data_IF_405175155433
#
_entry.id   IF_405175155433
#
_cell.length_a   1.000
_cell.length_b   1.000
_cell.length_c   1.000
_cell.angle_alpha   90.00
_cell.angle_beta   90.00
_cell.angle_gamma   90.00
#
_symmetry.space_group_name_H-M   'P 1'
#
loop_
_entity.id
_entity.type
_entity.pdbx_description
1 polymer ?
#
# COMPACT_ATOMS: atom_id res chain seq x y z
N UNK A 1 -8.09 0.25 24.10
CA UNK A 1 -8.20 -0.11 22.60
C UNK A 1 -9.64 -0.97 23.12
N UNK A 2 -10.50 -1.36 22.44
CA UNK A 2 -11.58 -2.44 22.26
C UNK A 2 -10.76 -3.79 21.92
N UNK A 3 -10.50 -4.77 22.41
CA UNK A 3 -10.32 -6.08 21.51
C UNK A 3 -11.78 -6.81 20.33
N UNK A 4 -11.40 -6.74 19.26
CA UNK A 4 -12.56 -7.38 18.63
C UNK A 4 -12.94 -8.74 19.00
N UNK A 5 -14.13 -9.16 19.41
CA UNK A 5 -14.55 -10.69 19.54
C UNK A 5 -14.40 -11.62 17.99
N UNK A 6 -14.22 -12.48 18.24
CA UNK A 6 -13.87 -13.79 16.98
C UNK A 6 -14.87 -13.36 15.90
N UNK A 7 -16.13 -13.35 15.83
CA UNK A 7 -16.99 -13.21 14.58
C UNK A 7 -17.08 -11.64 13.99
N UNK A 8 -16.62 -10.71 14.75
CA UNK A 8 -16.05 -9.16 14.06
C UNK A 8 -14.68 -9.38 13.36
N UNK A 9 -13.51 -10.29 13.82
CA UNK A 9 -12.57 -10.37 13.30
C UNK A 9 -12.33 -11.26 12.09
N UNK A 10 -13.64 -12.54 11.44
CA UNK A 10 -14.36 -13.07 10.54
C UNK A 10 -14.82 -11.36 9.74
N UNK A 11 -15.45 -11.02 10.04
CA UNK A 11 -16.46 -10.29 9.58
C UNK A 11 -15.46 -8.69 8.74
N UNK A 12 -14.17 -8.88 9.33
CA UNK A 12 -13.17 -7.61 8.68
C UNK A 12 -12.67 -8.52 7.61
N UNK A 13 -12.09 -9.62 7.98
CA UNK A 13 -11.42 -10.71 6.72
C UNK A 13 -12.40 -10.30 5.83
N UNK A 14 -13.82 -10.90 5.60
CA UNK A 14 -14.55 -10.95 4.56
C UNK A 14 -14.86 -10.20 4.16
N UNK A 15 -15.20 -8.80 4.52
CA UNK A 15 -15.22 -7.55 4.31
C UNK A 15 -13.86 -6.99 3.13
N UNK A 16 -12.49 -7.20 3.54
CA UNK A 16 -11.93 -7.22 2.61
C UNK A 16 -11.77 -8.06 1.71
N UNK A 17 -11.86 -9.21 1.47
CA UNK A 17 -12.31 -9.75 0.17
C UNK A 17 -13.05 -9.23 -0.22
N UNK A 18 -14.32 -8.88 -0.03
CA UNK A 18 -15.41 -8.29 -0.81
C UNK A 18 -15.34 -6.75 -1.12
N UNK A 19 -14.73 -6.28 -0.23
CA UNK A 19 -13.95 -4.99 -0.90
C UNK A 19 -12.97 -4.91 -2.12
N UNK A 20 -12.21 -5.94 -2.16
CA UNK A 20 -11.34 -6.34 -3.36
C UNK A 20 -12.19 -7.04 -4.98
N UNK A 21 -13.55 -6.97 -4.29
CA UNK A 21 -14.25 -7.61 -5.54
C UNK A 21 -14.98 -8.80 -5.13
N UNK A 22 -14.41 -9.93 -4.59
CA UNK A 22 -14.46 -10.95 -4.28
C UNK A 22 -16.02 -11.60 -3.92
N UNK A 23 -16.48 -12.95 -3.87
CA UNK A 23 -17.66 -13.27 -3.31
C UNK A 23 -16.71 -14.38 -2.13
N UNK A 24 -17.40 -14.28 -1.79
CA UNK A 24 -16.85 -15.21 -0.39
C UNK A 24 -17.82 -15.98 0.22
N UNK A 25 -17.71 -17.39 0.34
CA UNK A 25 -18.36 -18.75 0.77
C UNK A 25 -17.91 -19.09 1.35
N UNK A 26 -17.96 -19.06 2.99
CA UNK A 26 -18.11 -19.87 4.04
C UNK A 26 -17.57 -21.48 4.07
N UNK A 27 -16.94 -22.06 4.34
CA UNK A 27 -17.07 -23.66 4.13
C UNK A 27 -16.97 -24.22 5.86
N UNK A 28 -16.27 -23.44 6.59
CA UNK A 28 -16.29 -24.08 8.13
C UNK A 28 -17.42 -23.72 8.35
N UNK A 29 -17.94 -24.03 9.71
CA UNK A 29 -18.77 -23.88 10.64
C UNK A 29 -18.71 -22.65 11.06
N UNK A 30 -19.77 -21.72 11.87
CA UNK A 30 -19.79 -20.79 12.12
C UNK A 30 -18.92 -20.49 13.30
N UNK A 31 -18.07 -19.65 13.73
CA UNK A 31 -16.73 -19.49 15.30
C UNK A 31 -15.75 -19.88 15.24
N UNK A 32 -15.62 -21.40 13.76
CA UNK A 32 -14.80 -22.07 14.18
C UNK A 32 -13.25 -21.40 13.70
N UNK A 33 -12.09 -21.64 14.40
CA UNK A 33 -10.92 -21.09 14.36
C UNK A 33 -9.68 -22.46 13.82
N UNK A 34 -8.86 -22.10 13.08
CA UNK A 34 -9.17 -22.00 12.09
C UNK A 34 -10.36 -21.42 11.34
N UNK A 35 -11.13 -20.61 10.37
CA UNK A 35 -11.67 -20.55 9.06
C UNK A 35 -11.26 -20.88 8.06
N UNK A 36 -12.20 -21.22 7.42
CA UNK A 36 -12.01 -21.80 5.91
C UNK A 36 -12.99 -21.27 5.18
N UNK A 37 -12.75 -20.85 4.04
CA UNK A 37 -13.70 -20.16 3.18
C UNK A 37 -13.35 -20.02 1.53
N UNK A 38 -14.20 -20.13 0.46
CA UNK A 38 -13.78 -19.72 -0.72
C UNK A 38 -13.82 -18.06 -1.01
N UNK A 39 -12.76 -18.11 -1.92
CA UNK A 39 -13.10 -16.69 -2.68
C UNK A 39 -12.95 -17.09 -4.12
N UNK A 40 -14.43 -15.79 -4.90
CA UNK A 40 -14.08 -16.17 -6.10
C UNK A 40 -14.21 -14.75 -6.89
N UNK A 41 -13.11 -14.85 -8.03
CA UNK A 41 -13.65 -13.37 -8.46
C UNK A 41 -12.96 -13.64 -10.01
N UNK A 42 -13.99 -13.53 -11.21
CA UNK A 42 -14.03 -13.50 -12.71
C UNK A 42 -13.14 -15.45 -12.56
N UNK A 43 -12.32 -15.43 -13.18
CA UNK A 43 -11.38 -17.14 -13.01
C UNK A 43 -10.76 -17.26 -11.79
N UNK A 44 -10.57 -16.46 -10.78
CA UNK A 44 -9.99 -16.42 -9.70
C UNK A 44 -10.97 -17.54 -8.79
N UNK A 45 -10.43 -18.53 -8.51
CA UNK A 45 -11.48 -19.65 -7.07
C UNK A 45 -10.29 -20.46 -6.69
N UNK A 46 -10.37 -19.56 -5.15
CA UNK A 46 -9.34 -20.06 -4.30
C UNK A 46 -9.92 -20.57 -2.67
N UNK A 47 -9.50 -22.05 -2.15
CA UNK A 47 -9.56 -22.01 -1.32
C UNK A 47 -8.72 -21.34 -0.25
N UNK A 48 -9.33 -20.56 1.17
CA UNK A 48 -8.61 -20.17 1.94
C UNK A 48 -9.06 -20.35 3.36
N UNK A 49 -7.69 -20.86 4.15
CA UNK A 49 -7.62 -21.36 5.79
C UNK A 49 -7.21 -20.06 6.44
N UNK A 50 -7.69 -19.45 7.20
CA UNK A 50 -7.43 -18.20 7.95
C UNK A 50 -7.43 -18.17 9.31
N UNK A 51 -5.78 -17.97 10.08
CA UNK A 51 -5.72 -18.13 11.52
C UNK A 51 -5.78 -16.28 11.63
N UNK A 52 -6.79 -15.85 12.38
CA UNK A 52 -6.64 -14.44 12.64
C UNK A 52 -6.51 -13.73 14.25
N UNK A 53 -6.38 -13.31 14.54
CA UNK A 53 -6.29 -12.11 16.43
C UNK A 53 -6.20 -10.91 15.96
N UNK A 54 -6.07 -9.90 17.11
CA UNK A 54 -6.19 -8.77 17.10
C UNK A 54 -4.62 -8.52 17.28
N UNK A 55 -4.77 -7.47 16.52
CA UNK A 55 -3.18 -6.96 16.49
C UNK A 55 -3.28 -6.04 17.87
N UNK A 56 -2.11 -5.91 18.88
CA UNK A 56 -2.31 -5.30 20.05
C UNK A 56 -1.12 -4.83 20.43
N UNK A 57 -0.65 -3.65 21.11
CA UNK A 57 0.45 -2.97 21.25
C UNK A 57 0.82 -3.31 22.37
N UNK A 58 2.64 -4.23 22.58
CA UNK A 58 3.54 -4.78 23.36
C UNK A 58 3.00 -3.89 24.65
N UNK A 59 2.03 -4.08 25.69
CA UNK A 59 2.56 -3.22 26.68
C UNK A 59 3.43 -3.92 27.29
N UNK A 60 4.06 -2.23 28.18
CA UNK A 60 5.25 -2.78 29.69
C UNK A 60 6.19 -1.80 28.97
N UNK A 61 6.58 -0.86 30.42
CA UNK A 61 7.93 0.27 30.10
C UNK A 61 9.49 -0.30 29.43
N UNK A 62 9.49 -1.47 29.52
CA UNK A 62 10.46 -2.38 28.60
C UNK A 62 10.49 -2.79 27.42
N UNK A 63 9.54 -2.48 26.68
CA UNK A 63 8.91 -2.67 25.56
C UNK A 63 8.87 -1.61 24.26
N UNK A 64 9.45 -2.00 23.12
CA UNK A 64 9.43 -0.66 22.14
C UNK A 64 8.23 -0.20 22.14
N UNK A 65 8.21 1.23 21.88
CA UNK A 65 6.70 1.86 21.81
C UNK A 65 5.96 2.17 20.44
N UNK A 66 7.08 1.69 19.82
CA UNK A 66 6.41 1.47 18.06
C UNK A 66 6.32 -0.28 17.40
N UNK A 67 5.80 -1.28 18.49
CA UNK A 67 5.54 -2.49 17.81
C UNK A 67 4.47 -3.23 18.38
N UNK A 68 3.65 -3.68 17.33
CA UNK A 68 2.92 -4.16 17.51
C UNK A 68 2.62 -6.06 17.16
N UNK A 69 1.95 -6.62 17.77
CA UNK A 69 1.58 -8.13 18.05
C UNK A 69 0.48 -8.86 17.88
N UNK A 70 0.73 -10.29 17.36
CA UNK A 70 -0.77 -11.23 17.33
C UNK A 70 -0.21 -12.01 18.83
N UNK A 71 -0.85 -12.44 19.72
CA UNK A 71 -0.72 -13.51 20.76
C UNK A 71 -1.28 -14.51 19.76
N UNK A 72 -0.68 -15.75 19.44
CA UNK A 72 -1.03 -17.11 19.34
C UNK A 72 -1.89 -17.83 20.38
N UNK A 73 -3.34 -17.70 20.01
CA UNK A 73 -3.92 -18.28 21.74
C UNK A 73 -5.12 -19.44 20.83
N UNK A 74 -6.09 -19.97 21.53
CA UNK A 74 -6.74 -20.62 21.20
C UNK A 74 -6.74 -22.34 21.20
N UNK A 75 -5.12 -22.63 21.12
CA UNK A 75 -4.90 -24.19 21.74
C UNK A 75 -4.04 -24.62 20.11
N UNK A 76 -3.64 -23.51 19.11
CA UNK A 76 -3.05 -23.79 18.00
C UNK A 76 -1.71 -24.03 18.60
N UNK A 77 -1.57 -25.61 18.31
CA UNK A 77 0.47 -25.47 18.42
C UNK A 77 0.99 -26.05 16.81
N UNK A 78 0.40 -25.92 15.81
CA UNK A 78 0.95 -25.44 14.83
C UNK A 78 -0.06 -24.54 13.63
N UNK A 79 0.61 -24.11 12.92
CA UNK A 79 -0.10 -23.10 11.47
C UNK A 79 -0.06 -24.56 10.27
N UNK A 80 -1.30 -25.19 10.42
CA UNK A 80 -1.68 -26.39 9.13
C UNK A 80 -1.80 -25.74 7.83
N UNK A 81 -1.45 -25.89 6.84
CA UNK A 81 -0.97 -25.35 5.26
C UNK A 81 -2.98 -26.09 4.77
N UNK A 82 -3.22 -25.00 4.35
CA UNK A 82 -4.63 -25.69 3.31
C UNK A 82 -4.62 -26.54 2.05
N UNK A 83 -4.82 -27.42 2.00
CA UNK A 83 -4.65 -28.38 1.09
C UNK A 83 -4.81 -27.93 -0.24
N UNK A 84 -4.04 -27.70 -1.54
CA UNK A 84 -4.81 -27.16 -2.52
C UNK A 84 -5.22 -25.27 -2.74
N UNK A 85 -4.67 -24.82 -1.56
CA UNK A 85 -5.44 -23.26 -0.90
C UNK A 85 -4.10 -22.52 -0.21
N UNK A 86 -4.46 -21.53 0.31
CA UNK A 86 -3.99 -20.50 0.57
C UNK A 86 -3.96 -20.49 2.36
N UNK A 87 -3.02 -20.75 3.21
CA UNK A 87 -2.78 -20.58 4.48
C UNK A 87 -2.72 -18.51 4.65
N UNK A 88 -3.20 -18.00 5.50
CA UNK A 88 -2.80 -17.10 6.10
C UNK A 88 -2.85 -16.81 7.69
N UNK A 89 -1.90 -16.39 8.08
CA UNK A 89 -1.59 -16.12 9.32
C UNK A 89 -1.90 -14.20 9.69
N UNK A 90 -2.77 -13.65 9.90
CA UNK A 90 -3.29 -12.49 10.04
C UNK A 90 -3.44 -11.97 11.31
N UNK A 91 -3.06 -10.43 11.43
CA UNK A 91 -3.51 -9.61 12.53
C UNK A 91 -4.11 -8.61 12.33
N UNK A 92 -5.65 -8.15 12.94
CA UNK A 92 -6.08 -7.18 12.56
C UNK A 92 -6.11 -6.26 13.41
N UNK A 93 -5.64 -4.64 12.79
CA UNK A 93 -5.49 -3.38 13.96
C UNK A 93 -6.59 -2.59 13.54
N UNK A 94 -7.52 -2.75 14.19
CA UNK A 94 -9.06 -1.25 14.22
C UNK A 94 -8.34 -0.05 13.81
N UNK A 95 -7.01 0.12 14.91
CA UNK A 95 -6.35 1.84 14.93
C UNK A 95 -5.98 2.16 13.67
N UNK A 96 -5.46 0.97 13.16
CA UNK A 96 -4.71 1.40 11.41
C UNK A 96 -5.57 0.77 10.57
N UNK A 97 -6.74 0.24 11.09
CA UNK A 97 -7.50 -0.28 9.35
C UNK A 97 -6.77 -1.12 8.72
N UNK A 98 -5.70 -1.93 9.28
CA UNK A 98 -5.03 -2.83 8.10
C UNK A 98 -4.61 -4.19 9.18
N UNK A 99 -4.47 -5.11 8.08
CA UNK A 99 -4.10 -6.35 8.18
C UNK A 99 -2.37 -6.68 8.34
N UNK A 100 -1.77 -6.93 9.39
CA UNK A 100 -0.61 -7.41 9.64
C UNK A 100 -0.43 -9.15 9.07
N UNK A 101 0.80 -9.48 8.22
CA UNK A 101 0.59 -10.56 7.87
C UNK A 101 1.80 -11.09 8.01
N UNK A 102 1.41 -12.58 7.70
CA UNK A 102 2.89 -13.41 8.26
C UNK A 102 3.03 -14.55 7.72
N UNK A 103 4.31 -15.05 6.92
CA UNK A 103 4.06 -16.40 6.49
C UNK A 103 4.46 -17.27 7.15
N UNK A 104 3.21 -18.24 6.69
CA UNK A 104 2.72 -19.54 7.05
C UNK A 104 3.98 -20.50 6.34
N UNK A 105 4.69 -20.10 5.43
CA UNK A 105 5.39 -21.64 4.61
C UNK A 105 6.96 -21.41 6.15
N UNK A 106 6.88 -20.40 6.69
CA UNK A 106 8.19 -20.26 7.62
C UNK A 106 7.88 -21.21 8.74
N UNK A 107 6.52 -21.40 9.32
CA UNK A 107 6.34 -21.45 10.84
C UNK A 107 5.96 -22.68 10.57
N UNK A 108 6.14 -24.08 9.84
CA UNK A 108 5.87 -25.28 9.84
C UNK A 108 6.24 -26.22 11.36
N UNK A 109 6.85 -25.77 12.29
CA UNK A 109 7.50 -26.25 13.57
C UNK A 109 6.29 -26.23 14.68
N UNK A 110 6.41 -26.77 15.65
CA UNK A 110 5.14 -26.47 16.65
C UNK A 110 5.35 -25.63 17.23
N UNK A 111 4.58 -24.69 17.51
CA UNK A 111 4.36 -23.51 18.12
C UNK A 111 4.49 -23.80 20.00
N UNK A 112 5.83 -22.61 20.22
CA UNK A 112 5.72 -22.36 21.54
C UNK A 112 4.27 -22.78 22.90
N UNK A 113 4.56 -22.21 24.04
CA UNK A 113 3.20 -22.45 24.97
C UNK A 113 2.08 -20.97 24.58
N UNK A 114 3.20 -20.39 24.21
CA UNK A 114 2.47 -18.49 24.01
C UNK A 114 3.06 -17.78 22.84
N UNK A 115 4.03 -17.93 21.51
CA UNK A 115 4.29 -17.17 20.83
C UNK A 115 3.32 -16.22 20.37
N UNK A 116 4.29 -14.62 20.25
CA UNK A 116 3.90 -13.98 19.55
C UNK A 116 4.73 -13.31 17.97
N UNK A 117 4.14 -12.92 17.16
CA UNK A 117 4.63 -11.86 15.85
C UNK A 117 4.00 -10.88 16.05
N UNK A 118 5.38 -9.90 15.72
CA UNK A 118 5.54 -9.05 15.79
C UNK A 118 5.56 -8.15 14.13
N UNK A 119 5.36 -7.03 14.11
CA UNK A 119 5.21 -6.14 13.40
C UNK A 119 5.37 -4.95 14.06
N UNK A 120 5.84 -3.51 12.43
CA UNK A 120 6.21 -2.60 13.48
C UNK A 120 5.14 -1.34 13.08
N UNK A 121 5.14 -0.17 13.60
CA UNK A 121 3.90 0.83 13.75
C UNK A 121 3.95 1.28 12.61
N UNK A 122 5.09 1.73 12.33
CA UNK A 122 5.90 2.10 10.36
C UNK A 122 5.19 1.85 9.50
N UNK A 123 5.54 0.35 9.42
CA UNK A 123 4.93 -0.29 8.78
C UNK A 123 3.33 -0.67 8.67
N UNK A 124 2.62 -0.76 9.75
CA UNK A 124 0.91 -0.69 9.83
C UNK A 124 0.40 0.34 9.26
N UNK A 125 1.08 2.22 9.57
CA UNK A 125 0.71 3.02 9.13
C UNK A 125 1.09 3.81 7.52
N UNK A 126 2.32 2.80 7.15
CA UNK A 126 2.55 2.81 5.83
C UNK A 126 1.63 2.06 4.82
N UNK A 127 1.00 1.32 5.46
CA UNK A 127 0.18 0.11 4.38
C UNK A 127 -1.66 0.40 4.45
N UNK A 128 -1.73 1.29 5.78
CA UNK A 128 -3.00 1.94 6.09
C UNK A 128 -3.00 3.39 4.56
N UNK A 129 -1.72 4.04 4.31
CA UNK A 129 -2.05 5.11 3.32
C UNK A 129 -1.41 4.54 2.01
N UNK A 130 -0.48 3.61 1.87
CA UNK A 130 -0.60 2.87 0.35
C UNK A 130 -1.37 1.61 -0.27
N UNK A 131 -2.01 1.17 0.96
CA UNK A 131 -2.49 -0.14 0.62
C UNK A 131 -1.67 -1.66 1.00
N UNK A 132 -0.34 -1.20 1.16
CA UNK A 132 0.63 -2.72 1.40
C UNK A 132 2.30 -2.24 1.27
N UNK A 133 2.67 -2.77 2.97
CA UNK A 133 4.03 -2.34 3.00
C UNK A 133 4.82 -3.41 3.81
N UNK A 134 6.05 -3.71 3.49
CA UNK A 134 6.82 -4.79 4.36
C UNK A 134 7.40 -4.20 5.15
N UNK A 135 8.19 -5.24 6.65
CA UNK A 135 8.98 -5.11 7.24
C UNK A 135 10.05 -5.99 6.97
N UNK A 136 11.48 -5.66 7.09
CA UNK A 136 12.36 -6.85 7.14
C UNK A 136 12.39 -6.86 8.82
N UNK A 137 12.95 -8.42 9.08
CA UNK A 137 12.17 -8.51 10.35
C UNK A 137 14.59 -9.08 10.82
N UNK A 138 15.43 -8.95 9.75
CA UNK A 138 16.36 -9.24 9.63
C UNK A 138 16.49 -10.60 10.01
N UNK A 139 15.87 -11.29 9.95
CA UNK A 139 16.04 -12.83 9.80
C UNK A 139 15.67 -13.54 8.75
N UNK A 140 15.82 -13.00 7.21
CA UNK A 140 15.06 -13.05 6.05
C UNK A 140 13.47 -13.23 6.36
N UNK A 141 12.72 -13.11 7.90
CA UNK A 141 11.29 -12.86 7.17
C UNK A 141 10.95 -11.55 7.00
N UNK A 142 9.96 -11.04 5.91
CA UNK A 142 9.27 -10.40 5.74
C UNK A 142 7.86 -10.45 6.48
N UNK A 143 7.52 -9.09 7.58
CA UNK A 143 6.00 -8.44 8.06
C UNK A 143 5.80 -8.07 6.92
N UNK A 144 4.37 -8.55 6.51
CA UNK A 144 3.52 -7.41 5.66
C UNK A 144 2.26 -7.23 5.95
N UNK A 145 1.83 -5.39 5.86
CA UNK A 145 1.01 -4.86 6.48
C UNK A 145 0.12 -4.89 5.25
N UNK A 146 -1.43 -4.96 4.90
CA UNK A 146 -2.58 -4.95 3.98
C UNK A 146 -3.52 -4.36 4.30
N UNK A 147 -3.78 -3.15 3.26
CA UNK A 147 -5.29 -2.74 3.51
C UNK A 147 -6.22 -3.87 3.23
N UNK A 148 -7.71 -3.75 4.00
CA UNK A 148 -8.70 -4.71 3.18
C UNK A 148 -9.22 -4.50 1.99
N UNK A 149 -8.48 -3.29 0.85
CA UNK A 149 -9.35 -3.21 -0.38
C UNK A 149 -8.05 -4.16 -1.32
N UNK A 150 -6.99 -4.24 -0.27
CA UNK A 150 -5.76 -5.22 -1.41
C UNK A 150 -5.23 -6.48 -0.71
N UNK A 151 -6.20 -6.83 -0.19
CA UNK A 151 -6.14 -8.68 0.48
C UNK A 151 -6.18 -9.65 -0.76
N UNK A 152 -7.23 -9.43 -1.78
CA UNK A 152 -6.91 -10.20 -3.12
C UNK A 152 -5.90 -10.23 -3.37
N UNK A 153 -5.29 -8.99 -3.81
CA UNK A 153 -3.88 -9.05 -4.22
C UNK A 153 -2.26 -9.59 -3.59
N UNK A 154 -2.76 -9.55 -2.04
CA UNK A 154 -1.83 -9.89 -1.32
C UNK A 154 -1.48 -11.73 -1.24
N UNK A 155 -2.75 -12.13 -1.53
CA UNK A 155 -3.04 -13.92 -1.65
C UNK A 155 -2.79 -14.13 -2.76
N UNK A 156 -3.01 -13.26 -4.32
CA UNK A 156 -2.43 -13.75 -5.45
C UNK A 156 -0.40 -13.93 -5.70
N UNK A 157 -0.08 -12.62 -4.99
CA UNK A 157 1.29 -12.51 -4.41
C UNK A 157 2.06 -12.67 -2.89
N UNK A 158 1.35 -13.45 -2.36
CA UNK A 158 1.68 -13.85 -1.24
C UNK A 158 3.73 -14.21 -1.03
N UNK A 159 3.95 -15.01 -1.47
CA UNK A 159 5.17 -15.26 -1.84
C UNK A 159 6.21 -14.15 -2.58
N UNK A 160 6.21 -13.63 -3.20
CA UNK A 160 6.71 -11.92 -3.43
C UNK A 160 6.57 -11.23 -2.06
N UNK A 161 5.14 -10.79 -1.59
CA UNK A 161 5.41 -10.14 -0.44
C UNK A 161 6.44 -10.55 0.50
N UNK A 162 5.94 -11.77 1.01
CA UNK A 162 7.05 -12.02 1.77
C UNK A 162 8.73 -12.53 1.22
N UNK A 163 8.75 -11.92 -0.10
CA UNK A 163 10.75 -11.83 -0.87
C UNK A 163 11.06 -10.43 -0.19
N UNK A 164 9.56 -9.59 0.09
CA UNK A 164 9.92 -8.32 0.14
C UNK A 164 9.48 -7.46 -0.52
N UNK A 165 8.77 -7.66 -1.73
CA UNK A 165 8.00 -7.38 -2.63
C UNK A 165 6.87 -7.58 -2.76
N UNK A 166 6.41 -5.51 -2.61
CA UNK A 166 4.76 -5.52 -2.32
C UNK A 166 4.16 -4.91 -3.63
N UNK A 167 4.92 -4.50 -4.55
CA UNK A 167 4.53 -3.39 -5.90
C UNK A 167 3.23 -4.31 -6.61
N UNK A 168 3.13 -5.66 -7.14
CA UNK A 168 2.15 -6.65 -7.38
C UNK A 168 0.70 -6.05 -7.00
N UNK A 169 0.89 -6.11 -4.65
CA UNK A 169 -0.65 -5.84 -4.51
C UNK A 169 -0.46 -4.42 -4.44
N UNK A 170 0.51 -3.25 -4.09
CA UNK A 170 0.20 -2.03 -4.84
C UNK A 170 -0.25 -1.64 -5.61
N UNK A 171 -0.26 -2.27 -6.93
CA UNK A 171 -0.47 -1.72 -8.28
C UNK A 171 -2.07 -2.28 -7.95
N UNK A 172 -2.99 -0.81 -8.79
CA UNK A 172 -4.29 -1.30 -8.41
C UNK A 172 -4.90 -2.21 -8.69
N UNK A 173 -5.89 -3.11 -8.22
CA UNK A 173 -6.65 -4.03 -9.09
C UNK A 173 -6.75 -3.58 -10.41
N UNK A 174 -6.74 -3.77 -11.58
CA UNK A 174 -6.95 -3.56 -12.51
C UNK A 174 -7.50 -4.75 -13.10
N UNK A 175 -8.30 -5.09 -13.38
CA UNK A 175 -9.06 -5.49 -14.54
C UNK A 175 -10.89 -5.33 -14.84
N UNK A 176 -11.66 -5.60 -13.92
CA UNK A 176 -13.43 -5.85 -14.16
C UNK A 176 -14.16 -4.38 -14.10
N UNK A 177 -14.07 -3.35 -13.68
CA UNK A 177 -14.66 -1.78 -14.28
C UNK A 177 -13.61 -1.25 -14.98
N UNK A 178 -14.05 -1.03 -16.39
CA UNK A 178 -13.46 -0.09 -16.83
C UNK A 178 -13.02 1.42 -16.48
N UNK A 179 -12.35 2.05 -15.92
CA UNK A 179 -12.22 3.50 -15.70
C UNK A 179 -13.02 4.71 -16.69
N UNK A 180 -14.01 4.51 -16.53
CA UNK A 180 -14.88 5.69 -17.38
C UNK A 180 -13.73 6.91 -18.26
N UNK A 181 -13.02 7.55 -17.05
CA UNK A 181 -11.87 8.40 -16.88
C UNK A 181 -10.98 8.08 -18.24
N UNK A 182 -10.71 8.86 -19.33
CA UNK A 182 -10.69 8.20 -20.81
C UNK A 182 -8.96 8.35 -20.87
N UNK A 183 -8.42 8.97 -19.89
CA UNK A 183 -7.01 8.97 -19.40
C UNK A 183 -6.40 7.55 -18.90
N UNK A 184 -7.37 7.50 -18.10
CA UNK A 184 -6.81 5.87 -17.36
C UNK A 184 -6.80 4.95 -18.26
N UNK A 185 -7.64 5.02 -19.48
CA UNK A 185 -7.81 3.96 -20.57
C UNK A 185 -6.14 3.90 -21.49
N UNK A 186 -5.82 5.37 -21.42
CA UNK A 186 -4.81 5.52 -22.53
C UNK A 186 -3.40 4.76 -22.00
N UNK A 187 -3.25 4.92 -20.22
CA UNK A 187 -2.60 4.58 -19.18
C UNK A 187 -2.86 2.80 -19.19
N UNK A 188 -4.04 2.35 -19.33
CA UNK A 188 -3.93 0.63 -19.54
C UNK A 188 -3.29 0.14 -20.38
N UNK A 189 -3.72 1.45 -21.79
CA UNK A 189 -3.43 0.24 -23.40
C UNK A 189 -1.68 0.88 -23.30
N UNK A 190 -1.03 1.28 -22.58
CA UNK A 190 0.58 1.81 -22.45
C UNK A 190 0.84 0.65 -21.60
N UNK A 191 0.54 0.46 -20.78
CA UNK A 191 0.75 -0.49 -19.50
C UNK A 191 0.83 -2.12 -20.40
N UNK A 192 0.17 -2.09 -20.85
CA UNK A 192 -0.30 -3.64 -21.62
C UNK A 192 -0.26 -4.00 -22.92
N UNK A 193 0.47 -2.67 -23.31
CA UNK A 193 1.28 -2.64 -24.85
C UNK A 193 0.16 -2.86 -25.67
N UNK A 194 -0.82 -3.02 -25.48
CA UNK A 194 -2.09 -2.96 -26.57
C UNK A 194 -1.94 -2.34 -28.06
N UNK A 195 -1.26 -0.93 -28.39
CA UNK A 195 -0.86 -0.14 -29.15
C UNK A 195 0.78 -0.62 -29.53
N UNK A 196 1.13 -0.42 -31.04
CA UNK A 196 2.66 0.11 -31.34
C UNK A 196 3.12 1.25 -30.55
N UNK A 197 3.86 1.76 -29.98
CA UNK A 197 4.01 3.05 -29.96
C UNK A 197 5.52 3.60 -31.08
N UNK A 198 5.38 4.43 -31.57
CA UNK A 198 6.07 5.12 -32.30
C UNK A 198 7.16 6.31 -31.90
N UNK A 199 8.47 6.45 -31.86
CA UNK A 199 9.30 7.80 -31.30
C UNK A 199 9.71 8.26 -32.12
N UNK A 200 10.22 9.46 -31.85
CA UNK A 200 10.98 10.37 -33.18
C UNK A 200 10.29 11.25 -33.83
N UNK A 201 8.75 11.08 -33.81
CA UNK A 201 8.17 12.63 -34.19
C UNK A 201 8.89 13.81 -33.79
N UNK A 202 8.44 14.87 -34.71
CA UNK A 202 8.91 16.16 -34.22
C UNK A 202 8.16 16.82 -32.93
N UNK A 203 6.75 16.62 -33.39
CA UNK A 203 6.00 16.90 -31.92
C UNK A 203 6.31 15.69 -30.65
N UNK A 204 6.33 14.54 -30.69
CA UNK A 204 7.16 14.03 -29.90
C UNK A 204 8.55 14.44 -29.09
N UNK A 205 9.66 14.52 -29.75
CA UNK A 205 10.86 15.25 -29.62
C UNK A 205 10.46 16.28 -28.81
N UNK A 206 9.74 17.53 -28.83
CA UNK A 206 9.34 18.45 -29.02
C UNK A 206 8.67 18.74 -27.60
N UNK A 207 7.83 17.22 -27.35
CA UNK A 207 7.10 17.17 -26.05
C UNK A 207 7.88 16.50 -25.19
N UNK A 208 9.08 15.98 -25.12
CA UNK A 208 9.90 15.04 -23.96
C UNK A 208 10.42 16.22 -23.64
N UNK A 209 10.83 16.72 -24.02
CA UNK A 209 11.61 18.28 -23.22
C UNK A 209 10.65 18.77 -22.05
N UNK A 210 9.50 18.90 -22.19
CA UNK A 210 8.38 19.21 -21.24
C UNK A 210 8.27 18.24 -20.25
N UNK A 211 8.14 16.84 -20.19
CA UNK A 211 7.69 16.29 -19.38
C UNK A 211 9.16 16.00 -18.57
N UNK A 212 10.27 15.76 -18.80
CA UNK A 212 11.70 16.22 -18.03
C UNK A 212 11.84 17.00 -17.21
N UNK A 213 11.48 18.32 -17.61
CA UNK A 213 11.37 19.84 -17.15
C UNK A 213 10.17 19.31 -15.68
N UNK A 214 9.35 18.96 -16.10
CA UNK A 214 8.22 18.69 -14.68
C UNK A 214 8.67 17.79 -14.11
N UNK A 215 9.01 16.71 -14.31
CA UNK A 215 9.89 15.60 -13.34
C UNK A 215 10.76 15.56 -12.92
N UNK A 216 11.91 16.63 -13.14
CA UNK A 216 13.10 17.35 -12.85
C UNK A 216 12.33 18.33 -11.80
N UNK A 217 11.48 19.16 -11.70
CA UNK A 217 10.92 20.10 -10.71
C UNK A 217 9.96 19.30 -9.73
N UNK A 218 9.27 18.26 -10.33
CA UNK A 218 8.85 17.41 -9.12
C UNK A 218 9.90 16.59 -7.93
N UNK A 219 11.21 16.32 -8.55
CA UNK A 219 11.82 15.47 -7.68
C UNK A 219 12.93 16.95 -6.53
N UNK A 220 12.78 18.26 -7.38
CA UNK A 220 12.89 19.40 -6.61
C UNK A 220 12.55 19.52 -5.59
N UNK A 221 11.25 19.80 -5.61
CA UNK A 221 10.36 20.26 -4.53
C UNK A 221 10.27 19.00 -3.52
N UNK A 222 9.74 18.03 -3.97
CA UNK A 222 10.31 16.83 -3.04
C UNK A 222 11.25 16.74 -2.30
N UNK A 223 12.49 16.87 -2.33
CA UNK A 223 13.83 17.06 -1.71
C UNK A 223 13.87 18.34 -0.78
N UNK A 224 13.15 18.81 -0.99
CA UNK A 224 12.75 20.28 -0.07
C UNK A 224 11.93 19.46 1.22
N UNK A 225 11.61 18.46 1.36
CA UNK A 225 11.12 17.55 2.31
C UNK A 225 12.31 16.57 2.88
N UNK A 226 13.21 16.91 2.56
CA UNK A 226 14.52 15.98 3.44
C UNK A 226 15.10 16.83 4.93
N UNK A 227 15.20 17.90 4.53
CA UNK A 227 15.53 19.00 5.77
C UNK A 227 14.47 18.74 6.69
N UNK A 228 13.30 18.87 6.20
CA UNK A 228 12.26 19.00 7.88
C UNK A 228 11.91 17.45 7.97
N UNK A 229 12.40 16.28 7.54
CA UNK A 229 12.91 14.91 8.02
C UNK A 229 14.19 14.32 8.93
N UNK A 230 15.33 15.44 8.06
CA UNK A 230 16.48 15.03 9.25
C UNK A 230 16.90 15.84 10.02
N UNK A 231 16.10 16.89 10.52
CA UNK A 231 16.47 18.21 11.49
C UNK A 231 15.77 17.17 12.95
N UNK A 232 15.77 16.31 13.12
CA UNK A 232 14.87 15.40 14.35
C UNK A 232 15.93 14.11 14.43
N UNK A 233 16.73 14.41 14.37
CA UNK A 233 17.89 13.08 14.94
C UNK A 233 19.11 13.46 15.90
N UNK A 234 19.16 13.54 16.99
CA UNK A 234 20.34 14.09 17.81
C UNK A 234 20.06 12.77 19.48
N UNK A 235 18.90 12.11 19.39
CA UNK A 235 18.65 11.41 20.38
C UNK A 235 17.60 10.15 20.12
N UNK A 236 17.79 9.75 19.31
CA UNK A 236 16.74 8.57 18.31
C UNK A 236 17.42 7.74 17.94
N UNK A 237 17.93 6.11 18.89
CA UNK A 237 18.83 5.31 17.99
C UNK A 237 18.23 5.03 16.96
N UNK A 238 19.50 4.65 15.78
CA UNK A 238 19.61 4.30 14.57
C UNK A 238 18.41 3.45 13.71
N UNK A 239 17.84 2.53 14.08
CA UNK A 239 17.21 1.55 13.87
C UNK A 239 15.43 1.93 13.93
N UNK A 240 15.57 3.19 14.05
CA UNK A 240 13.84 3.57 13.86
C UNK A 240 13.50 4.90 13.24
N UNK A 241 14.03 4.69 12.18
CA UNK A 241 13.83 5.76 11.09
C UNK A 241 13.50 5.14 9.42
N UNK A 242 12.51 5.44 9.22
CA UNK A 242 12.34 4.52 7.54
C UNK A 242 13.62 5.23 6.57
N UNK A 243 14.11 4.78 6.16
CA UNK A 243 14.75 4.80 5.36
C UNK A 243 14.55 5.77 4.32
N UNK A 244 14.75 7.03 3.36
CA UNK A 244 14.03 7.76 2.33
C UNK A 244 13.62 7.31 1.34
N UNK A 245 13.48 6.42 0.95
CA UNK A 245 12.68 5.23 0.27
C UNK A 245 11.56 5.05 0.40
N UNK A 246 11.21 4.67 1.64
CA UNK A 246 10.26 4.13 2.63
C UNK A 246 9.30 5.21 2.82
N UNK A 247 9.38 6.65 2.81
CA UNK A 247 8.53 7.55 3.10
C UNK A 247 7.66 8.01 1.24
N UNK A 248 6.47 8.30 1.32
CA UNK A 248 5.47 8.42 0.26
C UNK A 248 6.22 9.57 -0.58
N UNK A 249 7.29 10.55 0.18
CA UNK A 249 7.74 11.43 -0.81
C UNK A 249 9.12 10.71 -1.20
N UNK A 250 9.90 9.70 -0.27
CA UNK A 250 10.59 8.90 -1.36
C UNK A 250 10.00 7.63 -2.48
N UNK A 251 9.27 7.83 -2.34
CA UNK A 251 8.33 7.03 -3.35
C UNK A 251 7.98 7.79 -4.54
N UNK A 252 7.49 9.13 -3.93
CA UNK A 252 7.30 10.24 -5.00
C UNK A 252 8.99 10.68 -6.25
N UNK A 253 9.64 10.61 -5.67
CA UNK A 253 11.62 10.90 -6.07
C UNK A 253 11.83 9.55 -6.99
N UNK A 254 11.41 8.38 -6.14
CA UNK A 254 11.41 7.21 -6.62
C UNK A 254 10.96 6.89 -8.13
N UNK A 255 9.77 7.19 -8.58
CA UNK A 255 9.08 7.07 -9.23
C UNK A 255 9.03 7.86 -10.61
N UNK A 256 9.56 9.29 -9.95
CA UNK A 256 9.66 10.47 -10.83
C UNK A 256 10.82 10.41 -11.69
N UNK A 257 12.30 9.96 -10.86
CA UNK A 257 13.50 9.36 -11.19
C UNK A 257 13.54 8.30 -12.30
N UNK A 258 12.67 7.27 -12.08
CA UNK A 258 12.69 6.25 -12.78
C UNK A 258 11.95 6.83 -13.98
N UNK A 259 10.70 7.34 -14.53
CA UNK A 259 10.09 7.86 -15.61
C UNK A 259 11.08 8.69 -15.87
N UNK A 260 12.06 9.89 -15.52
CA UNK A 260 13.05 10.76 -15.87
C UNK A 260 14.12 9.63 -16.62
N UNK A 261 15.11 8.83 -16.04
CA UNK A 261 15.74 8.03 -16.77
C UNK A 261 14.79 7.46 -18.01
N UNK A 262 13.92 6.83 -17.99
CA UNK A 262 13.53 5.88 -19.24
C UNK A 262 12.98 6.97 -20.03
N UNK A 263 12.69 7.91 -20.07
CA UNK A 263 12.48 9.27 -21.19
C UNK A 263 13.86 10.20 -21.70
N UNK A 264 14.69 9.36 -21.10
CA UNK A 264 16.24 10.08 -21.72
C UNK A 264 16.61 8.91 -22.79
N UNK A 265 16.18 7.53 -22.77
CA UNK A 265 16.60 6.66 -23.82
C UNK A 265 15.81 7.13 -24.88
N UNK A 266 16.47 7.19 -26.46
CA UNK A 266 15.78 7.38 -27.44
C UNK A 266 14.28 6.78 -27.56
N UNK A 267 14.21 5.19 -27.26
CA UNK A 267 13.15 4.50 -27.24
C UNK A 267 12.98 4.14 -25.18
N UNK A 268 12.19 4.79 -24.93
CA UNK A 268 11.87 4.90 -23.52
C UNK A 268 10.75 3.69 -23.88
N UNK A 269 10.99 2.89 -22.37
CA UNK A 269 9.87 1.51 -21.98
C UNK A 269 8.20 2.66 -21.52
N UNK A 270 7.57 2.83 -22.22
CA UNK A 270 6.29 3.33 -21.96
C UNK A 270 5.48 3.07 -21.07
N UNK A 271 5.68 1.32 -20.81
CA UNK A 271 4.74 0.83 -19.80
C UNK A 271 5.53 1.21 -18.60
N UNK A 272 7.34 1.47 -18.12
CA UNK A 272 7.23 1.98 -16.86
C UNK A 272 6.68 3.32 -17.00
N UNK A 273 7.20 4.64 -17.51
CA UNK A 273 6.35 5.50 -17.58
C UNK A 273 5.18 5.69 -17.38
N UNK A 274 4.40 4.53 -17.80
CA UNK A 274 2.64 4.46 -17.77
C UNK A 274 2.27 4.17 -16.48
N UNK A 275 3.87 3.20 -15.74
CA UNK A 275 3.09 2.75 -14.35
C UNK A 275 3.48 4.07 -13.19
N UNK A 276 4.32 4.88 -13.60
CA UNK A 276 4.74 6.11 -12.77
C UNK A 276 3.96 6.74 -12.82
N UNK A 277 3.25 7.19 -14.08
CA UNK A 277 1.74 8.26 -14.02
C UNK A 277 1.07 7.63 -13.43
N UNK A 278 0.36 6.75 -13.53
CA UNK A 278 -0.48 5.74 -13.12
C UNK A 278 -0.35 5.94 -11.18
N UNK A 279 0.50 5.76 -10.55
CA UNK A 279 0.98 6.36 -9.27
C UNK A 279 0.88 7.79 -8.94
N UNK A 280 0.97 8.66 -9.84
CA UNK A 280 1.28 9.85 -9.78
C UNK A 280 -0.63 10.13 -9.52
N UNK A 281 -1.05 9.88 -10.54
CA UNK A 281 -2.85 10.14 -10.62
C UNK A 281 -3.23 9.44 -9.45
N UNK A 282 -2.80 8.01 -8.90
CA UNK A 282 -3.62 7.85 -7.43
C UNK A 282 -3.36 8.87 -6.35
N UNK A 283 -2.15 9.19 -6.42
CA UNK A 283 -1.82 10.81 -5.33
C UNK A 283 -2.47 11.34 -5.29
N UNK A 284 -2.82 11.77 -6.94
CA UNK A 284 -3.86 13.39 -6.81
C UNK A 284 -4.94 12.61 -7.08
N UNK A 285 -5.83 11.85 -6.78
CA UNK A 285 -7.25 11.17 -6.72
C UNK A 285 -7.56 11.07 -5.28
N UNK A 286 -6.30 10.41 -4.58
CA UNK A 286 -6.49 10.70 -3.23
C UNK A 286 -6.27 11.39 -2.23
N UNK A 287 -5.90 12.46 -2.41
CA UNK A 287 -5.52 13.68 -2.11
C UNK A 287 -6.72 14.30 -2.38
N UNK A 288 -7.28 14.44 -3.38
CA UNK A 288 -8.81 14.79 -3.89
C UNK A 288 -9.98 14.54 -3.38
N UNK A 289 -10.01 13.33 -2.51
CA UNK A 289 -11.04 12.42 -1.77
C UNK A 289 -10.86 12.67 -0.50
N UNK A 290 -9.27 13.01 -0.26
CA UNK A 290 -9.17 13.69 1.11
C UNK A 290 -9.89 15.18 0.97
N UNK A 291 -9.56 15.70 0.36
CA UNK A 291 -10.20 17.26 0.32
C UNK A 291 -11.44 17.48 0.70
N UNK A 292 -12.73 16.20 -0.45
CA UNK A 292 -14.03 16.08 -0.45
C UNK A 292 -14.47 16.35 0.83
N UNK A 293 -14.00 15.01 1.50
CA UNK A 293 -14.28 14.78 2.44
C UNK A 293 -14.30 15.62 3.81
N UNK A 294 -13.15 16.22 4.06
CA UNK A 294 -12.53 17.21 4.88
C UNK A 294 -13.70 18.02 4.85
N UNK A 295 -13.82 18.89 3.55
CA UNK A 295 -15.11 20.07 3.51
C UNK A 295 -16.03 19.53 3.68
N UNK A 296 -16.87 18.23 4.07
CA UNK A 296 -18.37 18.12 4.35
C UNK A 296 -18.39 17.74 6.03
N UNK A 297 -17.60 18.12 6.61
CA UNK A 297 -17.25 18.40 8.46
C UNK A 297 -17.28 19.16 8.79
N UNK A 298 -18.97 19.19 9.15
CA UNK A 298 -18.86 20.82 10.33
C UNK A 298 -18.35 20.74 11.29
N UNK A 299 -18.30 21.40 12.25
CA UNK A 299 -17.62 21.80 13.76
C UNK A 299 -17.63 20.35 14.33
N UNK A 300 -18.76 19.70 15.03
CA UNK A 300 -18.61 18.53 15.90
C UNK A 300 -18.28 17.41 15.49
N UNK A 301 -17.37 17.18 14.72
CA UNK A 301 -16.72 15.75 14.39
C UNK A 301 -15.20 16.01 14.12
N UNK A 302 -14.62 17.00 14.98
CA UNK A 302 -12.86 17.43 15.35
C UNK A 302 -12.29 16.18 15.99
N UNK A 303 -12.80 15.33 16.63
CA UNK A 303 -12.63 14.29 17.60
C UNK A 303 -12.58 12.88 16.48
N UNK A 304 -13.27 12.62 15.58
CA UNK A 304 -13.63 11.65 14.91
C UNK A 304 -12.76 11.96 13.04
N UNK A 305 -12.22 12.86 12.99
CA UNK A 305 -12.17 13.25 11.83
C UNK A 305 -10.57 13.44 11.97
N UNK A 306 -9.87 12.93 12.65
CA UNK A 306 -8.68 12.33 13.11
C UNK A 306 -7.98 10.95 12.53
N UNK A 307 -8.86 10.25 12.35
CA UNK A 307 -8.54 8.87 11.61
C UNK A 307 -7.95 8.76 10.44
N UNK A 308 -9.08 9.42 9.70
CA UNK A 308 -8.61 9.18 8.20
C UNK A 308 -7.57 10.62 7.57
N UNK A 309 -8.10 11.65 7.92
CA UNK A 309 -7.35 12.41 7.58
C UNK A 309 -6.05 12.99 8.21
N UNK A 310 -5.07 11.93 9.23
CA UNK A 310 -3.79 12.71 9.73
C UNK A 310 -2.97 12.19 8.71
N UNK A 311 -2.81 11.45 7.57
CA UNK A 311 -1.37 11.16 7.16
C UNK A 311 -1.62 11.90 6.08
N UNK A 312 -2.17 12.38 5.01
CA UNK A 312 -2.11 13.00 4.23
C UNK A 312 -2.06 14.93 4.77
N UNK A 313 -2.83 15.57 5.93
CA UNK A 313 -2.27 16.58 6.36
C UNK A 313 -1.14 16.30 7.76
N UNK A 314 -0.83 15.55 7.73
CA UNK A 314 0.42 15.25 8.89
C UNK A 314 1.41 15.35 7.62
N UNK A 315 1.63 14.48 6.47
CA UNK A 315 3.02 14.74 5.45
C UNK A 315 2.41 16.45 5.11
N UNK A 316 1.31 17.19 4.93
CA UNK A 316 1.60 18.57 4.64
C UNK A 316 1.62 19.29 6.00
N UNK A 317 0.94 18.94 7.33
CA UNK A 317 0.65 19.68 8.27
C UNK A 317 1.09 19.23 9.80
N UNK A 318 1.74 18.02 10.03
CA UNK A 318 2.85 17.92 10.86
C UNK A 318 4.32 18.15 10.79
N UNK A 319 4.70 18.64 8.88
CA UNK A 319 5.94 18.96 8.48
C UNK A 319 5.83 20.64 8.32
N UNK A 320 4.98 21.51 9.09
CA UNK A 320 5.41 22.50 8.16
C UNK A 320 4.92 23.05 7.57
N UNK A 321 4.67 22.40 6.21
CA UNK A 321 5.03 22.76 5.03
C UNK A 321 3.72 22.40 4.19
N UNK A 322 2.64 22.75 4.60
CA UNK A 322 0.74 22.42 3.85
C UNK A 322 1.21 23.22 2.53
N UNK A 323 2.15 24.39 2.49
CA UNK A 323 2.03 24.92 0.79
C UNK A 323 3.30 24.44 -0.13
N UNK A 324 4.24 23.49 0.89
CA UNK A 324 4.81 22.39 -0.04
C UNK A 324 3.88 21.44 -0.49
N UNK A 325 2.94 20.95 0.39
CA UNK A 325 2.70 20.19 -0.52
C UNK A 325 1.78 20.10 -1.19
N UNK A 326 1.14 21.14 -1.41
CA UNK A 326 -0.06 21.40 -2.80
C UNK A 326 0.65 22.05 -3.74
N UNK A 327 2.28 22.37 -3.58
CA UNK A 327 2.72 22.59 -4.55
C UNK A 327 3.46 21.13 -5.47
N UNK A 328 3.83 20.49 -4.90
CA UNK A 328 4.44 18.97 -5.12
C UNK A 328 2.65 18.73 -6.08
N UNK A 329 1.65 18.34 -5.20
CA UNK A 329 0.37 17.93 -6.03
C UNK A 329 0.16 18.87 -6.85
N UNK A 330 0.16 20.05 -7.30
CA UNK A 330 0.01 20.48 -8.79
C UNK A 330 1.26 20.04 -9.18
N UNK A 331 2.08 19.60 -9.08
CA UNK A 331 3.35 19.29 -10.08
C UNK A 331 3.10 17.99 -10.36
N UNK A 332 2.20 17.05 -9.42
CA UNK A 332 2.39 15.44 -10.02
C UNK A 332 1.11 15.94 -10.57
N UNK A 333 0.35 16.74 -11.03
CA UNK A 333 -0.73 16.82 -11.64
C UNK A 333 -0.38 17.39 -13.14
N UNK A 334 0.96 18.45 -12.92
CA UNK A 334 1.05 18.20 -14.28
C UNK A 334 1.99 18.27 -14.88
N UNK A 335 3.11 17.08 -14.23
CA UNK A 335 3.85 15.99 -15.07
C UNK A 335 2.79 14.79 -15.39
N UNK A 336 1.71 14.44 -15.06
CA UNK A 336 0.31 13.47 -15.16
C UNK A 336 -0.08 14.11 -16.57
N UNK A 337 -0.31 14.85 -16.60
CA UNK A 337 -0.93 15.79 -17.77
C UNK A 337 0.11 15.77 -19.14
N UNK A 338 1.50 16.02 -18.46
CA UNK A 338 2.14 15.98 -19.48
C UNK A 338 3.22 14.44 -20.37
N UNK A 339 2.99 13.79 -18.99
CA UNK A 339 2.91 12.17 -19.85
C UNK A 339 1.77 11.64 -20.78
N UNK A 340 0.21 12.24 -20.67
CA UNK A 340 -0.63 11.17 -21.08
C UNK A 340 -0.27 12.42 -22.61
N UNK A 341 -0.38 14.08 -22.74
CA UNK A 341 -0.04 14.06 -24.13
C UNK A 341 1.19 13.42 -24.44
N UNK A 342 1.92 13.45 -24.09
CA UNK A 342 3.52 12.48 -25.02
C UNK A 342 3.23 11.26 -25.04
N UNK A 343 2.03 10.23 -24.24
CA UNK A 343 1.54 9.03 -24.62
C UNK A 343 0.75 9.26 -26.00
N UNK A 344 -0.45 10.40 -26.51
CA UNK A 344 -0.54 10.93 -27.02
C UNK A 344 -0.32 10.85 -28.71
N UNK A 345 0.83 11.31 -28.57
CA UNK A 345 1.67 11.30 -29.69
C UNK A 345 2.50 9.99 -30.46
N UNK A 346 2.91 9.02 -29.38
CA UNK A 346 3.22 8.01 -29.87
C UNK A 346 2.51 7.03 -30.67
#
# INVERSE_FOLDING_TARGET
MAKLGKAKLMAAVFRGFEAAGCTVTPISAPGTHPIRFVIEKGAVHQTVRVYIWNLTHGGGAARPKHEYRIQITSGIRAFDPEPDGITLILGWSEQFGVFAAFDASRRKSALGASPSIQISEATLNRARVIGAAVQDKGNGEFAVAVRPDRLLGYVENQSQAHAGDVTAILTPPSEDEPSDDPDDTVLEDAIQGRREFRFGSTEELAQRPNVLERLAALEREVAKLRPALASRGHNRPPELLPTETETLAGQIEEAASSARTELQNPEPSVAKVARSTKFFRWISRTAAAAKAEAGKLGQKLKEKARDRTADFIVAGGLFGGAALWEEILNLINLVTNEVLKWLQLL
#
